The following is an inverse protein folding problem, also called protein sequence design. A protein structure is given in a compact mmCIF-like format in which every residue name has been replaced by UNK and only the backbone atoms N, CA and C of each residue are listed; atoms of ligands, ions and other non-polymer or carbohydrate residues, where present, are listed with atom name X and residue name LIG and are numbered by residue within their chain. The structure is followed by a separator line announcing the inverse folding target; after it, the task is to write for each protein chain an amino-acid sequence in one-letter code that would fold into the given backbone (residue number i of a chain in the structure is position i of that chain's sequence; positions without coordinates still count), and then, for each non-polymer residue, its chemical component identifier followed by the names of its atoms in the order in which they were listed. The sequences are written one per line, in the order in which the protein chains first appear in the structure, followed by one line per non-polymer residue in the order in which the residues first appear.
data_IF_351714484874
#
_entry.id   IF_351714484874
#
_cell.length_a   1.000
_cell.length_b   1.000
_cell.length_c   1.000
_cell.angle_alpha   90.00
_cell.angle_beta   90.00
_cell.angle_gamma   90.00
#
_symmetry.space_group_name_H-M   'P 1'
#
loop_
_entity.id
_entity.type
_entity.pdbx_description
1 polymer ?
#
# COMPACT_ATOMS: atom_id res chain seq x y z
N UNK A 1 -7.60 -32.88 -18.39
CA UNK A 1 -9.44 -33.33 -17.48
C UNK A 1 -9.47 -31.68 -17.12
N UNK A 2 -11.12 -31.36 -17.40
CA UNK A 2 -11.47 -30.08 -16.58
C UNK A 2 -11.49 -29.99 -15.20
N UNK A 3 -10.60 -29.00 -14.41
CA UNK A 3 -10.44 -28.91 -13.23
C UNK A 3 -11.90 -28.84 -12.76
N UNK A 4 -12.28 -29.26 -11.61
CA UNK A 4 -13.85 -29.18 -11.41
C UNK A 4 -13.90 -27.55 -9.97
N UNK A 5 -15.00 -27.13 -10.01
CA UNK A 5 -15.19 -25.45 -9.43
C UNK A 5 -14.39 -25.49 -8.19
N UNK A 6 -14.52 -26.81 -7.55
CA UNK A 6 -14.05 -27.00 -5.85
C UNK A 6 -12.51 -27.13 -6.27
N UNK A 7 -11.81 -27.80 -6.96
CA UNK A 7 -10.14 -27.21 -7.20
C UNK A 7 -10.12 -26.29 -7.40
N UNK A 8 -10.62 -25.47 -8.33
CA UNK A 8 -10.49 -23.84 -8.88
C UNK A 8 -10.32 -23.19 -7.36
N UNK A 9 -11.30 -23.26 -6.84
CA UNK A 9 -11.45 -22.38 -5.57
C UNK A 9 -10.45 -22.92 -4.26
N UNK A 10 -10.03 -24.40 -4.33
CA UNK A 10 -8.97 -24.35 -3.46
C UNK A 10 -7.90 -23.97 -3.94
N UNK A 11 -7.47 -24.40 -5.48
CA UNK A 11 -6.19 -23.28 -5.89
C UNK A 11 -6.03 -21.82 -5.67
N UNK A 12 -7.31 -21.14 -5.55
CA UNK A 12 -7.36 -19.55 -5.51
C UNK A 12 -6.61 -19.69 -3.87
N UNK A 13 -7.55 -20.15 -3.09
CA UNK A 13 -7.09 -19.88 -1.63
C UNK A 13 -5.62 -20.54 -1.31
N UNK A 14 -5.25 -21.68 -1.68
CA UNK A 14 -3.77 -22.08 -1.51
C UNK A 14 -3.02 -21.38 -2.20
N UNK A 15 -2.85 -20.21 -3.29
CA UNK A 15 -2.79 -18.71 -3.79
C UNK A 15 -2.46 -17.86 -3.02
N UNK A 16 -3.02 -17.10 -2.70
CA UNK A 16 -3.41 -16.53 -1.76
C UNK A 16 -2.92 -16.58 -0.05
N UNK A 17 -2.98 -18.28 0.39
CA UNK A 17 -2.19 -18.67 1.66
C UNK A 17 -0.67 -18.37 1.37
N UNK A 18 0.25 -19.15 0.18
CA UNK A 18 1.11 -18.61 0.10
C UNK A 18 2.16 -17.37 -0.57
N UNK A 19 1.42 -16.18 -0.69
CA UNK A 19 1.60 -14.89 -0.56
C UNK A 19 1.19 -14.20 0.36
N UNK A 20 0.61 -14.88 1.64
CA UNK A 20 0.25 -14.22 3.00
C UNK A 20 1.82 -14.68 4.04
N UNK A 21 2.15 -16.20 3.26
CA UNK A 21 3.60 -16.65 4.07
C UNK A 21 4.74 -16.02 3.89
N UNK A 22 4.96 -15.56 2.42
CA UNK A 22 5.43 -15.62 1.91
C UNK A 22 5.88 -13.81 2.30
N UNK A 23 4.48 -12.97 2.57
CA UNK A 23 4.96 -11.81 3.01
C UNK A 23 4.94 -11.60 4.60
N UNK A 24 4.93 -12.54 5.18
CA UNK A 24 5.57 -12.93 6.32
C UNK A 24 7.37 -13.25 6.50
N UNK A 25 7.36 -13.44 5.54
CA UNK A 25 8.83 -14.08 5.88
C UNK A 25 9.61 -12.43 5.43
N UNK A 26 9.15 -11.83 4.99
CA UNK A 26 9.96 -10.35 3.89
C UNK A 26 9.31 -9.32 5.13
N UNK A 27 8.79 -9.41 6.77
CA UNK A 27 8.92 -8.45 7.37
C UNK A 27 9.97 -8.22 7.74
N UNK A 28 10.59 -7.05 7.46
CA UNK A 28 12.32 -6.00 7.63
C UNK A 28 12.24 -5.15 8.80
N UNK A 29 13.24 -4.40 9.58
CA UNK A 29 13.15 -3.29 10.39
C UNK A 29 12.36 -2.46 9.97
N UNK A 30 12.55 -1.89 8.39
CA UNK A 30 11.68 -1.31 7.81
C UNK A 30 10.30 -1.11 8.58
N UNK A 31 9.52 -2.09 8.58
CA UNK A 31 8.15 -2.18 9.14
C UNK A 31 8.34 -1.83 10.45
N UNK A 32 9.02 -2.43 11.20
CA UNK A 32 8.89 -2.02 12.69
C UNK A 32 9.46 -0.96 13.42
N UNK A 33 10.66 -0.62 12.64
CA UNK A 33 10.37 1.50 12.63
C UNK A 33 9.58 2.38 12.69
N UNK A 34 9.12 1.89 11.23
CA UNK A 34 7.95 2.58 10.66
C UNK A 34 6.27 2.62 11.63
N UNK A 35 5.95 1.80 12.23
CA UNK A 35 4.96 1.41 13.16
C UNK A 35 5.42 2.10 14.45
N UNK A 36 6.67 1.46 14.87
CA UNK A 36 6.67 2.90 16.32
C UNK A 36 7.05 4.28 15.54
N UNK A 37 7.59 5.04 14.94
CA UNK A 37 7.25 5.56 14.56
C UNK A 37 5.90 6.83 14.41
N UNK A 38 5.10 5.73 13.42
CA UNK A 38 3.88 6.39 13.59
C UNK A 38 2.97 5.81 15.16
N UNK A 39 3.29 5.33 15.77
CA UNK A 39 2.58 5.08 17.44
C UNK A 39 3.61 6.40 18.06
N UNK A 40 4.52 6.80 17.88
CA UNK A 40 5.36 7.77 18.43
C UNK A 40 5.24 9.29 18.24
N UNK A 41 4.53 9.71 17.05
CA UNK A 41 4.09 10.25 16.65
C UNK A 41 2.71 10.83 16.72
N UNK A 42 2.71 12.56 17.19
CA UNK A 42 0.66 13.05 17.02
C UNK A 42 0.59 13.41 15.61
N UNK A 43 0.64 12.77 14.58
CA UNK A 43 0.59 12.74 13.15
C UNK A 43 -0.70 11.84 12.61
N UNK A 44 -1.28 12.26 11.71
CA UNK A 44 -2.42 10.98 10.63
C UNK A 44 -1.37 9.69 10.14
N UNK A 45 -2.22 8.94 9.42
CA UNK A 45 -1.78 8.27 8.18
C UNK A 45 -2.23 8.34 6.98
N UNK A 46 -2.32 9.46 6.22
CA UNK A 46 -2.60 9.28 4.87
C UNK A 46 -2.56 8.60 3.92
N UNK A 47 -3.26 7.50 3.75
CA UNK A 47 -3.64 6.19 2.75
C UNK A 47 -3.76 6.99 1.14
N UNK A 48 -2.83 6.56 0.27
CA UNK A 48 -2.95 7.08 -0.91
C UNK A 48 -3.07 5.83 -2.35
N UNK A 49 -3.60 5.73 -3.01
CA UNK A 49 -4.17 5.09 -4.11
C UNK A 49 -4.85 5.03 -5.19
N UNK A 50 -4.75 4.49 -6.49
CA UNK A 50 -5.70 4.80 -7.17
C UNK A 50 -6.51 3.48 -7.74
N UNK A 51 -7.08 3.30 -8.04
CA UNK A 51 -8.17 2.26 -8.51
C UNK A 51 -8.38 1.09 -7.53
N UNK A 52 -7.91 -0.22 -7.84
CA UNK A 52 -8.34 -1.37 -6.35
C UNK A 52 -7.46 -1.03 -5.22
N UNK A 53 -5.96 -0.39 -5.96
CA UNK A 53 -5.20 -0.04 -4.34
C UNK A 53 -5.96 1.17 -3.88
N UNK A 54 -6.66 2.16 -4.59
CA UNK A 54 -7.82 2.88 -3.43
C UNK A 54 -8.49 2.30 -2.77
N UNK A 55 -9.54 1.45 -3.10
CA UNK A 55 -10.48 0.72 -2.28
C UNK A 55 -9.71 0.13 -0.85
N UNK A 56 -8.58 -0.60 -0.79
CA UNK A 56 -7.59 -1.53 0.03
C UNK A 56 -7.16 -0.25 1.15
N UNK A 57 -6.78 0.89 0.43
CA UNK A 57 -6.29 2.31 1.13
C UNK A 57 -7.08 2.29 2.01
N UNK A 58 -8.79 2.70 1.74
CA UNK A 58 -10.11 3.21 2.25
C UNK A 58 -10.02 1.64 3.23
N UNK A 59 -10.04 0.93 2.99
CA UNK A 59 -10.06 -0.48 4.31
C UNK A 59 -8.99 -0.10 5.21
N UNK A 60 -7.91 0.12 5.09
CA UNK A 60 -6.64 0.45 5.97
C UNK A 60 -7.23 1.64 6.73
N UNK A 61 -7.27 2.71 6.32
CA UNK A 61 -7.83 3.91 7.06
C UNK A 61 -8.95 3.46 8.09
N UNK A 62 -10.36 2.69 7.68
CA UNK A 62 -11.45 2.56 8.42
C UNK A 62 -10.92 1.92 9.71
N UNK A 63 -9.69 0.72 9.19
CA UNK A 63 -9.46 -0.15 10.62
C UNK A 63 -8.59 0.54 11.35
N UNK A 64 -7.46 1.55 10.75
CA UNK A 64 -6.79 2.47 11.93
C UNK A 64 -7.53 3.49 12.33
N UNK A 65 -8.59 4.01 12.20
CA UNK A 65 -9.77 4.38 12.45
C UNK A 65 -10.53 4.00 13.97
N UNK A 66 -10.69 2.67 13.32
CA UNK A 66 -11.41 1.98 14.60
C UNK A 66 -10.53 1.46 15.78
N UNK A 67 -9.18 1.08 15.36
CA UNK A 67 -8.15 1.10 16.05
C UNK A 67 -7.34 2.39 16.91
N UNK A 68 -7.88 3.49 17.14
CA UNK A 68 -7.26 4.67 17.62
C UNK A 68 -6.33 5.27 16.85
N UNK A 69 -5.99 5.05 16.00
CA UNK A 69 -4.92 5.73 14.97
C UNK A 69 -5.43 6.63 14.30
N UNK A 70 -5.34 7.87 14.37
CA UNK A 70 -5.91 8.74 13.46
C UNK A 70 -5.46 8.68 11.49
N UNK A 71 -6.30 8.68 11.06
CA UNK A 71 -6.27 7.90 8.90
C UNK A 71 -6.83 8.82 8.68
N UNK A 72 -6.80 9.02 7.46
CA UNK A 72 -7.48 10.08 6.37
C UNK A 72 -6.99 8.89 4.86
N UNK A 73 -7.67 9.01 3.94
CA UNK A 73 -7.64 8.38 2.32
C UNK A 73 -7.68 9.74 1.53
N UNK A 74 -7.14 9.34 0.49
CA UNK A 74 -6.35 10.29 -0.24
C UNK A 74 -6.64 9.66 -1.50
N UNK A 75 -7.00 10.36 -2.52
CA UNK A 75 -7.41 9.41 -4.11
C UNK A 75 -6.25 9.83 -5.05
N UNK A 76 -5.55 8.55 -5.79
CA UNK A 76 -4.55 9.54 -6.16
C UNK A 76 -4.12 10.62 -7.28
N UNK A 77 -5.77 10.34 -8.05
CA UNK A 77 -5.77 11.34 -9.20
C UNK A 77 -6.64 12.48 -8.52
N UNK A 78 -7.20 12.77 -7.18
CA UNK A 78 -7.39 13.51 -7.15
C UNK A 78 -6.82 14.86 -6.32
N UNK A 79 -5.62 13.75 -5.74
CA UNK A 79 -4.40 14.46 -4.53
C UNK A 79 -3.77 15.64 -6.31
N UNK A 80 -3.59 15.27 -7.13
CA UNK A 80 -3.09 16.05 -8.69
C UNK A 80 -4.21 17.43 -8.79
N UNK A 81 -5.32 17.30 -8.59
CA UNK A 81 -5.95 18.20 -8.97
C UNK A 81 -6.26 19.39 -7.49
N UNK A 82 -5.84 18.71 -6.58
CA UNK A 82 -6.07 19.93 -5.29
C UNK A 82 -6.52 19.00 -3.90
N UNK A 83 -6.39 17.82 -3.87
CA UNK A 83 -6.69 17.45 -2.90
C UNK A 83 -5.57 16.96 -1.75
N UNK A 84 -4.30 16.95 -3.12
CA UNK A 84 -3.14 16.66 -1.82
C UNK A 84 -3.08 17.67 -0.81
N UNK A 85 -3.52 18.79 -0.81
CA UNK A 85 -4.14 20.00 0.32
C UNK A 85 -4.29 19.80 2.06
N UNK A 86 -5.05 18.16 1.58
CA UNK A 86 -5.04 17.62 3.12
C UNK A 86 -3.71 17.28 3.66
N UNK A 87 -2.26 17.28 3.18
CA UNK A 87 -1.22 16.44 3.89
C UNK A 87 -1.10 18.11 5.08
N UNK A 88 -0.61 17.79 5.76
CA UNK A 88 0.28 18.41 6.92
C UNK A 88 1.92 17.89 7.17
N UNK A 89 2.91 19.06 7.62
CA UNK A 89 3.63 18.74 8.15
C UNK A 89 3.96 17.81 9.50
N UNK A 90 4.59 16.71 9.34
CA UNK A 90 4.90 15.29 9.97
C UNK A 90 3.44 14.22 9.96
N UNK A 91 2.72 14.53 8.90
CA UNK A 91 1.87 13.31 8.48
C UNK A 91 3.00 12.20 7.48
N UNK A 92 2.23 11.18 7.83
CA UNK A 92 2.88 10.02 6.83
C UNK A 92 1.70 10.07 5.67
N UNK A 93 2.67 9.82 5.00
CA UNK A 93 1.88 9.28 3.40
C UNK A 93 2.23 7.95 3.17
N UNK A 94 1.25 7.44 3.16
CA UNK A 94 1.05 5.85 2.97
C UNK A 94 0.86 5.08 1.38
N UNK A 95 1.78 5.49 0.83
CA UNK A 95 1.36 5.20 -0.98
C UNK A 95 1.31 3.72 -1.23
N UNK A 96 0.07 3.21 -1.48
CA UNK A 96 -0.16 1.75 -2.21
C UNK A 96 0.02 1.73 -3.64
N UNK A 97 0.70 1.02 -4.31
CA UNK A 97 1.39 0.84 -5.67
C UNK A 97 1.74 -0.47 -5.74
N UNK A 98 1.30 -1.25 -6.19
CA UNK A 98 1.83 -3.08 -6.60
C UNK A 98 3.36 -2.30 -7.80
N UNK A 99 2.88 -1.73 -8.89
CA UNK A 99 4.06 -1.25 -9.51
C UNK A 99 5.33 -0.77 -9.13
N UNK A 100 4.54 0.34 -8.24
CA UNK A 100 5.23 1.35 -7.26
C UNK A 100 5.45 2.42 -8.53
N UNK A 101 4.82 2.52 -9.75
CA UNK A 101 5.13 3.10 -11.06
C UNK A 101 4.38 3.88 -11.19
N UNK A 102 2.88 4.08 -10.42
CA UNK A 102 2.18 5.01 -10.97
C UNK A 102 2.05 6.61 -10.50
N UNK A 103 1.74 6.89 -11.90
CA UNK A 103 2.20 7.92 -12.30
C UNK A 103 1.69 9.50 -11.67
N UNK A 104 0.66 8.96 -11.04
CA UNK A 104 -0.12 10.63 -9.98
C UNK A 104 0.49 10.11 -8.67
N UNK A 105 1.01 9.13 -8.07
CA UNK A 105 2.12 8.87 -7.22
C UNK A 105 3.27 9.51 -7.12
N UNK A 106 3.78 9.61 -8.57
CA UNK A 106 5.17 9.98 -8.65
C UNK A 106 5.13 11.77 -8.77
N UNK A 107 3.81 12.04 -9.06
CA UNK A 107 3.70 13.41 -9.00
C UNK A 107 3.72 13.83 -7.55
N UNK A 108 3.01 13.08 -6.75
CA UNK A 108 2.17 13.31 -5.31
C UNK A 108 3.42 13.41 -4.41
N UNK A 109 4.14 12.59 -4.55
CA UNK A 109 5.26 12.05 -3.32
C UNK A 109 6.24 13.48 -2.94
N UNK A 110 7.25 14.20 -4.44
CA UNK A 110 7.53 15.21 -4.38
C UNK A 110 7.26 16.06 -3.65
N UNK A 111 5.86 16.70 -3.80
CA UNK A 111 4.51 17.93 -2.81
C UNK A 111 4.99 17.13 -1.48
N UNK A 112 4.31 16.15 -1.28
CA UNK A 112 4.24 15.59 -0.07
C UNK A 112 5.99 15.44 0.90
N UNK A 113 6.52 15.26 0.10
CA UNK A 113 8.25 15.33 0.89
C UNK A 113 8.41 16.92 1.38
N UNK A 114 8.22 17.64 0.48
CA UNK A 114 7.90 19.58 0.69
C UNK A 114 7.62 20.08 2.14
N UNK A 115 5.89 19.34 1.87
CA UNK A 115 5.30 19.54 2.95
C UNK A 115 5.74 18.99 4.21
N UNK A 116 6.64 18.19 4.34
CA UNK A 116 7.52 17.31 5.42
C UNK A 116 6.58 15.94 5.81
N UNK A 117 6.03 15.86 4.81
CA UNK A 117 5.81 14.12 5.39
C UNK A 117 6.52 13.34 5.32
N UNK A 118 6.61 12.28 5.66
CA UNK A 118 7.08 10.97 5.89
C UNK A 118 6.63 9.52 4.68
N UNK A 119 6.99 9.12 3.79
CA UNK A 119 6.63 8.38 2.73
C UNK A 119 6.67 7.06 3.42
N UNK A 120 5.55 6.21 3.41
CA UNK A 120 5.29 4.91 3.44
C UNK A 120 5.25 4.10 2.36
N UNK A 121 6.02 3.32 1.30
CA UNK A 121 5.68 2.74 0.24
C UNK A 121 5.52 1.54 0.51
N UNK A 122 3.86 0.95 -0.01
CA UNK A 122 3.50 -0.19 -0.12
C UNK A 122 3.12 -0.84 -1.39
N UNK A 123 4.32 -2.05 -2.01
CA UNK A 123 4.66 -2.17 -3.06
C UNK A 123 5.16 -3.57 -3.20
N UNK A 124 5.11 -3.93 -4.53
CA UNK A 124 5.88 -5.55 -5.07
C UNK A 124 7.05 -5.44 -5.37
N UNK A 125 7.92 -3.99 -5.81
CA UNK A 125 8.54 -3.84 -6.79
C UNK A 125 9.50 -2.89 -5.66
N UNK A 126 10.64 -3.33 -5.26
CA UNK A 126 11.62 -2.94 -4.62
C UNK A 126 12.55 -2.00 -5.32
N UNK A 127 12.60 -1.82 -6.53
CA UNK A 127 13.21 -0.75 -7.53
C UNK A 127 12.35 -0.23 -8.13
N UNK A 128 11.19 0.38 -7.68
CA UNK A 128 10.41 1.24 -8.39
C UNK A 128 10.97 2.40 -7.91
N UNK A 129 9.73 4.16 -8.63
CA UNK A 129 9.90 5.16 -8.23
C UNK A 129 9.40 5.68 -6.93
N UNK A 130 8.76 4.73 -6.69
CA UNK A 130 7.77 4.59 -4.83
C UNK A 130 8.89 3.87 -3.83
N UNK A 131 9.25 2.76 -4.17
CA UNK A 131 10.25 2.26 -3.44
C UNK A 131 11.39 3.32 -3.19
N UNK A 132 12.39 3.98 -4.11
CA UNK A 132 13.28 4.70 -3.75
C UNK A 132 13.32 6.09 -3.23
N UNK A 133 11.92 6.53 -2.92
CA UNK A 133 11.95 7.93 -2.74
C UNK A 133 10.97 7.78 -0.89
N UNK A 134 10.68 6.59 -1.01
CA UNK A 134 10.19 6.07 0.30
C UNK A 134 10.96 6.45 1.88
N UNK A 135 10.85 6.71 2.98
CA UNK A 135 11.42 6.58 4.28
C UNK A 135 11.20 5.61 4.69
N UNK A 136 9.75 5.02 4.63
CA UNK A 136 9.90 3.42 4.87
C UNK A 136 9.13 2.36 3.58
N UNK A 137 9.64 1.03 3.74
CA UNK A 137 9.81 0.02 2.81
C UNK A 137 8.78 -0.92 3.23
N UNK A 138 7.90 -0.98 2.90
CA UNK A 138 6.94 -2.08 3.25
C UNK A 138 6.55 -3.08 1.77
N UNK A 139 7.43 -4.08 1.55
CA UNK A 139 7.60 -4.53 0.44
C UNK A 139 6.19 -6.04 0.66
N UNK A 140 5.36 -6.19 -0.27
CA UNK A 140 4.50 -7.06 -0.68
C UNK A 140 4.81 -7.51 -1.70
N UNK A 141 5.54 -8.98 -1.56
CA UNK A 141 5.51 -9.84 -2.89
C UNK A 141 5.13 -10.30 -3.35
N UNK A 142 4.29 -10.91 -4.69
CA UNK A 142 3.13 -11.54 -5.33
C UNK A 142 3.70 -12.06 -6.66
N UNK A 143 4.53 -13.39 -6.39
CA UNK A 143 4.66 -14.11 -7.33
C UNK A 143 3.72 -14.60 -8.37
N UNK A 144 2.07 -14.83 -7.83
CA UNK A 144 1.07 -14.79 -8.99
C UNK A 144 0.14 -14.76 -8.33
N UNK A 145 -1.10 -14.03 -9.35
CA UNK A 145 -2.37 -13.72 -8.57
C UNK A 145 -3.20 -15.22 -8.77
N UNK A 146 -3.84 -15.09 -7.85
CA UNK A 146 -4.77 -16.12 -7.53
C UNK A 146 -5.65 -16.41 -9.13
N UNK A 147 -6.12 -15.60 -9.70
CA UNK A 147 -6.52 -15.43 -10.79
C UNK A 147 -5.97 -16.86 -11.63
N UNK A 148 -6.58 -17.11 -12.57
CA UNK A 148 -6.56 -18.37 -13.06
C UNK A 148 -5.39 -17.87 -14.88
N UNK A 149 -5.75 -16.26 -15.42
CA UNK A 149 -5.16 -15.96 -16.14
C UNK A 149 -3.71 -14.86 -15.73
N UNK A 150 -4.03 -14.72 -14.72
CA UNK A 150 -2.83 -13.59 -13.98
C UNK A 150 -3.26 -12.40 -14.72
N UNK A 151 -4.13 -11.80 -14.50
CA UNK A 151 -4.93 -10.81 -14.73
C UNK A 151 -5.32 -9.69 -13.96
N UNK A 152 -6.03 -10.34 -13.00
CA UNK A 152 -6.32 -9.35 -11.35
C UNK A 152 -5.34 -9.47 -10.60
N UNK A 153 -5.34 -8.34 -9.70
CA UNK A 153 -4.83 -7.84 -8.47
C UNK A 153 -5.54 -8.96 -7.33
N UNK A 154 -5.10 -10.57 -7.07
CA UNK A 154 -6.07 -11.38 -6.11
C UNK A 154 -5.55 -11.86 -5.01
N UNK A 155 -3.99 -11.19 -4.95
CA UNK A 155 -3.17 -12.12 -3.96
C UNK A 155 -2.28 -10.92 -3.47
#
# INVERSE_FOLDING_TARGET
MKKSILDIARECIEIEQKALISLANHLENSFVTCIQDIHNARARVVCCGIGKSALIAQKIVATMNSTGTPAAFLHAADAVHGDIGILSAGDFLCCLSKSGETEEIKLIIPIAKNVGCRIIAITANTQSYLAKHADYLLYTPVEKEADPNNLAPTA
#
